data_IF_271953392757
#
_entry.id   IF_271953392757
#
_cell.length_a   1.000
_cell.length_b   1.000
_cell.length_c   1.000
_cell.angle_alpha   90.00
_cell.angle_beta   90.00
_cell.angle_gamma   90.00
#
_symmetry.space_group_name_H-M   'P 1'
#
loop_
_entity.id
_entity.type
_entity.pdbx_description
1 polymer ?
#
# COMPACT_ATOMS: atom_id res chain seq x y z
N UNK A 1 35.87 3.87 10.81
CA UNK A 1 34.86 4.13 11.03
C UNK A 1 33.87 2.80 11.23
N UNK A 2 33.95 1.94 10.54
CA UNK A 2 33.72 0.52 11.12
C UNK A 2 33.44 0.26 12.41
N UNK A 3 34.90 0.14 12.49
CA UNK A 3 34.96 -0.68 14.34
C UNK A 3 34.91 0.51 15.32
N UNK A 4 34.76 1.75 15.33
CA UNK A 4 33.79 2.75 15.99
C UNK A 4 32.07 2.39 16.11
N UNK A 5 31.48 1.93 15.06
CA UNK A 5 30.38 1.14 14.87
C UNK A 5 30.39 -0.32 15.48
N UNK A 6 31.15 -0.75 15.53
CA UNK A 6 31.13 -1.90 16.38
C UNK A 6 31.31 -2.01 17.87
N UNK A 7 32.34 -1.45 18.23
CA UNK A 7 32.84 -0.84 19.18
C UNK A 7 30.90 -0.39 20.37
N UNK A 8 30.43 0.55 19.36
CA UNK A 8 29.44 1.12 19.94
C UNK A 8 28.06 0.43 20.18
N UNK A 9 28.17 -0.66 19.04
CA UNK A 9 27.13 -1.76 18.89
C UNK A 9 27.24 -2.50 20.33
N UNK A 10 28.49 -3.02 20.33
CA UNK A 10 28.71 -3.87 21.30
C UNK A 10 28.44 -3.07 23.08
N UNK A 11 29.34 -2.19 23.66
CA UNK A 11 28.84 -1.51 24.60
C UNK A 11 26.77 -1.25 24.77
N UNK A 12 26.27 -1.00 23.76
CA UNK A 12 24.94 -1.21 23.95
C UNK A 12 24.23 -2.13 24.43
N UNK A 13 24.61 -3.31 23.60
CA UNK A 13 24.63 -4.79 24.20
C UNK A 13 24.75 -5.11 25.36
N UNK A 14 26.16 -4.85 26.00
CA UNK A 14 26.41 -4.80 27.44
C UNK A 14 25.65 -4.16 28.58
N UNK A 15 25.55 -2.80 28.03
CA UNK A 15 24.20 -1.88 28.82
C UNK A 15 22.58 -2.64 28.48
N UNK A 16 22.27 -2.74 27.99
CA UNK A 16 21.02 -3.40 28.09
C UNK A 16 20.84 -4.48 28.83
N UNK A 17 21.73 -5.76 28.24
CA UNK A 17 21.92 -7.01 29.34
C UNK A 17 21.95 -6.75 31.01
N UNK A 18 22.97 -5.48 31.15
CA UNK A 18 23.17 -5.76 32.57
C UNK A 18 22.07 -4.69 32.86
N UNK A 19 21.36 -3.61 32.46
CA UNK A 19 20.18 -3.69 32.95
C UNK A 19 18.92 -4.38 33.21
N UNK A 20 19.18 -5.35 32.24
CA UNK A 20 17.97 -6.66 32.10
C UNK A 20 18.09 -7.30 33.53
N UNK A 21 19.75 -7.40 33.52
CA UNK A 21 19.81 -8.41 35.01
C UNK A 21 19.64 -8.05 35.73
N UNK A 22 19.87 -6.02 36.19
CA UNK A 22 19.75 -5.46 37.70
C UNK A 22 17.88 -5.63 37.55
N UNK A 23 17.44 -5.44 36.45
CA UNK A 23 15.98 -5.20 37.16
C UNK A 23 15.14 -6.93 37.06
N UNK A 24 15.97 -8.10 36.71
CA UNK A 24 15.44 -9.13 37.11
C UNK A 24 15.76 -9.42 38.84
N UNK A 25 16.90 -8.93 38.97
CA UNK A 25 17.25 -9.15 40.53
C UNK A 25 16.45 -8.38 41.38
N UNK A 26 16.14 -7.46 41.34
CA UNK A 26 15.49 -5.78 41.89
C UNK A 26 13.93 -6.11 42.09
N UNK A 27 13.22 -6.38 40.82
CA UNK A 27 12.17 -6.17 40.37
C UNK A 27 11.39 -7.40 40.90
N UNK A 28 10.22 -7.57 41.37
CA UNK A 28 9.01 -8.96 41.40
C UNK A 28 8.93 -9.23 40.03
N UNK A 29 8.92 -10.98 39.91
CA UNK A 29 9.30 -11.74 39.08
C UNK A 29 7.90 -11.26 37.88
N UNK A 30 6.83 -10.97 38.53
CA UNK A 30 5.45 -10.68 37.90
C UNK A 30 5.26 -9.42 37.29
N UNK A 31 6.08 -7.96 37.85
CA UNK A 31 6.64 -7.00 36.58
C UNK A 31 7.88 -6.97 35.82
N UNK A 32 8.66 -7.74 36.05
CA UNK A 32 9.95 -7.89 35.62
C UNK A 32 9.59 -8.75 34.01
N UNK A 33 8.66 -9.83 33.70
CA UNK A 33 8.00 -10.90 33.29
C UNK A 33 6.80 -9.41 32.07
N UNK A 34 6.13 -8.81 32.83
CA UNK A 34 5.37 -7.90 32.06
C UNK A 34 6.00 -6.54 31.14
N UNK A 35 6.99 -6.06 31.95
CA UNK A 35 7.87 -5.29 31.31
C UNK A 35 8.46 -5.86 30.20
N UNK A 36 8.80 -7.23 30.11
CA UNK A 36 9.56 -7.43 28.85
C UNK A 36 8.67 -7.80 27.99
N UNK A 37 7.61 -8.44 28.19
CA UNK A 37 6.37 -8.13 27.24
C UNK A 37 5.85 -6.97 26.93
N UNK A 38 6.27 -6.42 26.99
CA UNK A 38 5.38 -4.91 26.62
C UNK A 38 6.42 -4.57 25.65
N UNK A 39 8.18 -4.77 26.11
CA UNK A 39 9.20 -3.92 25.48
C UNK A 39 9.33 -4.91 24.21
N UNK A 40 8.57 -6.31 24.08
CA UNK A 40 8.45 -7.06 22.87
C UNK A 40 7.14 -6.97 22.08
N UNK A 41 6.32 -6.63 22.63
CA UNK A 41 4.58 -6.45 22.10
C UNK A 41 4.39 -4.70 21.22
N UNK A 42 5.27 -4.04 22.04
CA UNK A 42 4.96 -2.43 21.48
C UNK A 42 5.52 -2.27 20.33
N UNK A 43 7.15 -2.50 20.22
CA UNK A 43 7.43 -2.52 18.54
C UNK A 43 6.91 -3.02 17.37
N UNK A 44 6.24 -4.35 17.75
CA UNK A 44 5.73 -5.20 17.04
C UNK A 44 4.49 -4.24 16.56
N UNK A 45 3.93 -3.60 17.81
CA UNK A 45 2.24 -3.42 17.23
C UNK A 45 2.78 -1.91 16.57
N UNK A 46 3.40 -0.67 16.88
CA UNK A 46 3.95 0.15 16.61
C UNK A 46 4.32 0.07 15.13
N UNK A 47 4.81 -0.81 14.45
CA UNK A 47 5.46 -1.26 12.95
C UNK A 47 4.10 -1.80 12.50
N UNK A 48 3.19 -2.36 12.49
CA UNK A 48 2.41 -2.86 12.05
C UNK A 48 1.56 -1.64 12.12
N UNK A 49 1.06 -0.73 12.64
CA UNK A 49 0.72 0.20 12.24
C UNK A 49 1.01 1.46 11.25
N UNK A 50 2.33 1.70 11.91
CA UNK A 50 3.54 2.64 10.77
C UNK A 50 3.24 1.54 9.33
N UNK A 51 3.41 0.20 8.98
CA UNK A 51 2.68 -0.52 8.31
C UNK A 51 1.82 -0.31 7.15
N UNK A 52 0.54 -0.36 7.95
CA UNK A 52 -1.01 -0.06 7.84
C UNK A 52 -1.06 1.23 7.36
N UNK A 53 -0.73 2.29 7.93
CA UNK A 53 -0.59 3.51 7.78
C UNK A 53 -0.06 4.27 6.35
N UNK A 54 0.76 3.52 5.91
CA UNK A 54 1.95 3.51 5.13
C UNK A 54 1.52 3.26 3.72
N UNK A 55 0.51 1.90 3.96
CA UNK A 55 0.09 1.17 2.38
C UNK A 55 -1.44 1.99 2.30
N UNK A 56 -1.97 2.22 3.19
CA UNK A 56 -3.15 3.12 3.12
C UNK A 56 -2.83 4.86 2.65
N UNK A 57 -1.63 5.58 3.05
CA UNK A 57 -1.23 6.29 2.55
C UNK A 57 -0.60 6.52 1.35
N UNK A 58 -0.50 5.26 0.72
CA UNK A 58 -0.41 5.09 -1.03
C UNK A 58 -2.13 5.83 -2.17
N UNK A 59 -3.04 5.69 -1.36
CA UNK A 59 -4.27 6.67 -2.05
C UNK A 59 -4.97 8.00 -1.47
N UNK A 60 -5.56 8.21 -2.34
CA UNK A 60 -6.10 10.16 -1.90
C UNK A 60 -7.18 9.81 -0.64
N UNK A 61 -6.78 10.13 0.33
CA UNK A 61 -7.64 10.44 1.59
C UNK A 61 -8.87 10.76 1.80
N UNK A 62 -9.41 11.44 0.98
CA UNK A 62 -11.05 11.65 0.02
C UNK A 62 -11.26 10.18 -0.18
N UNK A 63 -10.75 8.90 -0.37
CA UNK A 63 -11.46 7.98 -0.52
C UNK A 63 -12.59 6.85 1.05
N UNK A 64 -11.67 8.11 1.94
CA UNK A 64 -11.46 7.32 3.00
C UNK A 64 -11.91 5.85 3.62
N UNK A 65 -10.88 5.48 3.04
CA UNK A 65 -10.66 3.95 3.49
C UNK A 65 -9.97 3.31 4.87
N UNK A 66 -10.48 2.24 5.21
CA UNK A 66 -9.65 1.87 6.51
C UNK A 66 -9.29 0.52 6.59
N UNK A 67 -9.39 -0.34 5.63
CA UNK A 67 -9.20 -1.69 5.79
C UNK A 67 -8.35 -1.94 4.69
N UNK A 68 -7.65 -2.58 4.45
CA UNK A 68 -6.29 -3.22 3.81
C UNK A 68 -6.95 -4.84 3.73
N UNK A 69 -7.75 -5.23 2.33
CA UNK A 69 -8.30 -6.24 1.99
C UNK A 69 -6.89 -7.12 1.48
N UNK A 70 -6.22 -6.78 0.32
CA UNK A 70 -4.91 -7.50 -0.32
C UNK A 70 -3.90 -6.69 -0.12
N UNK A 71 -2.66 -7.14 0.12
CA UNK A 71 -1.53 -6.44 -0.35
C UNK A 71 -0.33 -7.48 -0.71
N UNK A 72 0.33 -7.19 -1.52
CA UNK A 72 1.35 -8.22 -2.13
C UNK A 72 2.12 -7.10 -3.57
N UNK A 73 3.40 -7.54 -2.61
CA UNK A 73 4.48 -6.44 -3.65
C UNK A 73 5.72 -6.91 -3.29
N UNK A 74 6.41 -6.52 -4.80
CA UNK A 74 7.77 -7.50 -4.77
C UNK A 74 9.07 -6.33 -5.09
N UNK A 75 9.92 -6.17 -4.63
CA UNK A 75 11.20 -5.10 -4.81
C UNK A 75 12.58 -6.10 -5.05
N UNK A 76 12.95 -5.41 -6.31
CA UNK A 76 14.27 -6.32 -6.41
C UNK A 76 15.73 -5.52 -7.04
N UNK A 77 15.43 -4.27 -6.02
CA UNK A 77 16.37 -3.46 -5.56
C UNK A 77 16.54 -2.77 -4.38
N UNK A 78 17.51 -1.65 -3.91
CA UNK A 78 17.79 -1.47 -3.06
C UNK A 78 17.70 0.03 -2.93
N UNK A 79 17.17 1.08 -2.45
CA UNK A 79 16.82 2.19 -2.26
C UNK A 79 16.09 2.83 -3.11
N UNK A 80 15.53 4.41 -3.04
CA UNK A 80 14.14 5.26 -3.53
C UNK A 80 14.02 4.70 -5.51
N UNK A 81 12.77 4.07 -5.87
CA UNK A 81 13.04 3.49 -7.24
C UNK A 81 13.85 2.34 -7.59
N UNK A 82 13.93 1.66 -6.60
CA UNK A 82 13.93 0.08 -6.54
C UNK A 82 13.08 -0.32 -7.19
N UNK A 83 13.03 -1.40 -8.18
CA UNK A 83 12.60 -1.94 -9.69
C UNK A 83 11.65 -2.79 -8.39
N UNK A 84 9.86 -2.07 -8.44
CA UNK A 84 8.94 -2.43 -7.78
C UNK A 84 7.92 -3.00 -8.38
N UNK A 85 7.30 -3.85 -7.88
CA UNK A 85 5.73 -4.13 -8.59
C UNK A 85 4.76 -4.51 -7.07
N UNK A 86 3.61 -4.10 -7.31
CA UNK A 86 2.41 -4.28 -6.77
C UNK A 86 1.05 -3.79 -6.55
N UNK A 87 0.37 -4.77 -5.80
CA UNK A 87 -1.14 -4.77 -5.62
C UNK A 87 -1.55 -4.13 -4.57
N UNK A 88 -2.49 -3.26 -4.24
CA UNK A 88 -3.09 -2.83 -3.38
C UNK A 88 -4.57 -2.93 -3.03
N UNK A 89 -5.22 -3.74 -2.61
CA UNK A 89 -7.37 -3.50 -2.55
C UNK A 89 -7.25 -3.43 -1.58
N UNK A 90 -8.28 -2.17 -1.36
CA UNK A 90 -8.88 -1.25 -0.16
C UNK A 90 -10.45 -1.93 0.05
N UNK A 91 -10.94 -2.09 1.16
CA UNK A 91 -12.30 -1.67 1.06
C UNK A 91 -13.01 -0.23 1.10
N UNK A 92 -13.90 0.29 0.27
CA UNK A 92 -14.63 1.16 0.27
C UNK A 92 -15.66 1.37 1.52
N UNK A 93 -15.43 2.54 2.27
CA UNK A 93 -16.41 2.66 2.69
C UNK A 93 -18.27 2.56 2.66
N UNK A 94 -19.29 2.55 3.05
CA UNK A 94 -20.98 2.41 2.54
C UNK A 94 -21.22 4.21 1.95
N UNK A 95 -20.22 4.92 2.62
CA UNK A 95 -20.38 6.70 3.00
C UNK A 95 -19.83 6.87 1.50
N UNK A 96 -18.73 6.35 1.36
CA UNK A 96 -18.49 6.89 0.20
C UNK A 96 -18.52 6.33 -1.09
N UNK A 97 -19.02 4.95 -1.07
CA UNK A 97 -19.68 3.67 -1.81
C UNK A 97 -21.04 5.13 -2.61
N UNK A 98 -21.83 5.01 -1.20
CA UNK A 98 -23.07 6.10 -1.98
C UNK A 98 -22.73 7.34 -2.86
N UNK A 99 -21.80 7.70 -2.06
CA UNK A 99 -21.64 9.00 -2.99
C UNK A 99 -20.52 8.96 -4.15
N UNK A 100 -19.85 7.90 -4.47
CA UNK A 100 -19.21 8.19 -6.00
C UNK A 100 -20.70 7.35 -6.30
N UNK A 101 -21.42 6.73 -6.08
CA UNK A 101 -22.83 6.06 -7.16
C UNK A 101 -24.01 7.16 -7.20
N UNK A 102 -24.05 8.25 -6.03
CA UNK A 102 -24.79 9.37 -6.52
C UNK A 102 -23.99 10.47 -7.51
N UNK A 103 -22.51 10.79 -7.33
CA UNK A 103 -21.64 11.79 -8.43
C UNK A 103 -21.25 11.55 -9.32
N UNK A 104 -21.06 10.33 -9.49
CA UNK A 104 -19.97 9.64 -10.30
C UNK A 104 -18.67 10.41 -10.31
N UNK A 105 -18.64 10.70 -11.76
CA UNK A 105 -16.91 10.71 -11.70
C UNK A 105 -16.93 12.27 -10.84
N UNK A 106 -18.03 13.24 -10.79
CA UNK A 106 -18.01 14.40 -9.89
C UNK A 106 -17.37 14.51 -9.09
N UNK A 107 -17.77 13.36 -7.80
CA UNK A 107 -16.84 12.91 -6.88
C UNK A 107 -15.24 12.93 -6.55
N UNK A 108 -15.01 12.47 -7.81
CA UNK A 108 -13.39 13.08 -7.83
C UNK A 108 -12.74 13.44 -8.40
N UNK A 109 -13.66 14.55 -9.11
CA UNK A 109 -12.67 16.28 -9.29
C UNK A 109 -13.24 16.64 -8.38
N UNK A 110 -13.56 16.83 -7.40
CA UNK A 110 -13.65 17.48 -5.74
C UNK A 110 -13.19 16.89 -5.01
N UNK A 111 -12.59 15.57 -5.55
CA UNK A 111 -11.45 14.15 -4.17
C UNK A 111 -10.60 15.27 -3.09
N UNK A 112 -10.57 15.68 -1.92
CA UNK A 112 -10.18 15.68 -1.51
C UNK A 112 -8.70 15.12 -1.27
N UNK A 113 -7.65 15.62 -1.49
CA UNK A 113 -6.69 14.93 -1.08
C UNK A 113 -5.65 16.10 -0.08
N UNK A 114 -5.43 15.26 1.22
CA UNK A 114 -4.58 16.11 2.26
C UNK A 114 -3.15 16.73 1.75
N UNK A 115 -2.61 17.71 1.96
CA UNK A 115 -1.50 18.35 1.53
C UNK A 115 -0.31 17.50 2.55
N UNK A 116 -0.74 17.15 3.29
CA UNK A 116 0.34 16.24 4.31
C UNK A 116 0.66 15.08 3.53
N UNK A 117 -0.02 14.53 2.88
CA UNK A 117 -0.25 13.29 2.31
C UNK A 117 1.07 13.53 0.61
N UNK A 118 1.53 12.02 1.35
CA UNK A 118 2.97 12.15 0.14
C UNK A 118 2.43 12.35 -1.55
N UNK A 119 3.69 12.75 -2.22
CA UNK A 119 3.78 13.22 -3.40
C UNK A 119 3.18 12.41 -4.50
N UNK A 120 2.83 11.22 -4.39
CA UNK A 120 2.98 10.18 -5.11
C UNK A 120 1.26 10.12 -5.43
N UNK A 121 0.56 9.92 -4.29
CA UNK A 121 -0.70 10.41 -3.60
C UNK A 121 -1.46 11.37 -4.70
N UNK A 122 -1.28 12.78 -4.43
CA UNK A 122 -1.13 13.77 -4.84
C UNK A 122 -1.28 13.99 -6.53
N UNK A 123 -0.85 13.06 -6.89
CA UNK A 123 -0.66 12.93 -8.51
C UNK A 123 -2.17 12.13 -9.29
N UNK A 124 -3.04 11.32 -8.42
CA UNK A 124 -4.24 11.00 -9.23
C UNK A 124 -5.43 12.31 -9.15
N UNK A 125 -5.00 13.23 -10.37
CA UNK A 125 -5.95 14.15 -10.66
C UNK A 125 -6.34 14.05 -11.51
N UNK A 126 -6.26 13.03 -12.91
CA UNK A 126 -6.94 13.61 -13.81
C UNK A 126 -7.73 11.97 -13.99
N UNK A 127 -9.04 12.07 -13.38
CA UNK A 127 -9.63 10.74 -12.97
C UNK A 127 -10.60 10.47 -14.52
N UNK A 128 -10.79 9.18 -14.77
CA UNK A 128 -12.13 8.91 -16.12
C UNK A 128 -12.71 7.88 -16.11
N UNK A 129 -13.79 7.59 -16.66
CA UNK A 129 -14.64 6.24 -16.54
C UNK A 129 -13.98 4.56 -17.47
N UNK A 130 -14.00 3.60 -16.52
CA UNK A 130 -13.59 2.36 -17.22
C UNK A 130 -14.62 2.36 -18.39
N UNK A 131 -14.24 1.68 -19.83
CA UNK A 131 -13.01 0.60 -19.64
C UNK A 131 -11.74 1.31 -19.90
N UNK A 132 -10.50 1.21 -18.91
CA UNK A 132 -9.24 2.02 -19.02
C UNK A 132 -8.76 1.87 -20.83
N UNK A 133 -8.49 3.14 -20.78
CA UNK A 133 -8.35 3.08 -22.67
C UNK A 133 -6.65 2.73 -22.54
N UNK A 134 -6.19 2.03 -23.49
CA UNK A 134 -4.78 2.28 -23.82
C UNK A 134 -4.13 3.32 -23.82
N UNK A 135 -2.62 3.28 -23.28
CA UNK A 135 -2.17 4.48 -23.24
C UNK A 135 -0.59 3.72 -23.65
N UNK A 136 0.48 5.49 -23.34
CA UNK A 136 2.20 5.25 -23.36
C UNK A 136 2.43 4.19 -22.27
N UNK A 137 1.68 4.36 -20.94
CA UNK A 137 1.48 3.46 -19.79
C UNK A 137 1.40 2.07 -19.61
N UNK A 138 0.18 1.89 -20.82
CA UNK A 138 -0.35 0.47 -20.90
C UNK A 138 -1.05 0.08 -22.36
N UNK A 139 -0.12 -0.76 -22.93
CA UNK A 139 -0.26 -1.18 -24.36
C UNK A 139 -1.27 -2.44 -23.98
N UNK A 140 -1.92 -1.85 -24.46
CA UNK A 140 -3.07 -3.54 -25.09
C UNK A 140 -1.78 -4.95 -25.64
N UNK A 141 -1.62 -6.11 -25.27
CA UNK A 141 -1.38 -6.87 -25.94
C UNK A 141 -1.11 -6.88 -27.35
N UNK A 142 -0.98 -7.26 -28.28
CA UNK A 142 -0.99 -6.98 -30.18
C UNK A 142 -2.60 -8.07 -30.39
N UNK A 143 -2.64 -8.74 -29.64
CA UNK A 143 -3.42 -9.82 -29.43
C UNK A 143 -4.49 -9.86 -28.89
N UNK A 144 -4.77 -8.95 -27.75
CA UNK A 144 -5.99 -8.46 -26.86
C UNK A 144 -6.71 -7.53 -26.83
N UNK A 145 -7.82 -8.04 -26.92
CA UNK A 145 -9.03 -7.33 -27.00
C UNK A 145 -9.31 -6.48 -25.62
N UNK A 146 -8.95 -7.09 -24.58
CA UNK A 146 -9.33 -6.47 -23.02
C UNK A 146 -7.73 -6.53 -22.43
N UNK A 147 -7.17 -5.42 -21.72
CA UNK A 147 -6.50 -5.09 -20.43
C UNK A 147 -6.30 -6.40 -19.75
N UNK A 148 -5.04 -6.66 -19.93
CA UNK A 148 -4.61 -8.10 -18.62
C UNK A 148 -3.79 -6.70 -17.39
N UNK A 149 -4.25 -7.02 -16.12
CA UNK A 149 -3.52 -6.22 -15.18
C UNK A 149 -2.06 -6.89 -14.58
N UNK A 150 -2.03 -8.19 -15.37
CA UNK A 150 -0.51 -8.53 -15.22
C UNK A 150 0.42 -8.17 -16.49
N UNK A 151 -0.17 -7.85 -17.29
CA UNK A 151 0.81 -6.94 -18.26
C UNK A 151 1.14 -5.21 -17.98
N UNK A 152 -0.05 -4.86 -17.00
CA UNK A 152 0.69 -3.62 -16.53
C UNK A 152 1.75 -3.68 -15.36
N UNK A 153 1.56 -4.76 -14.19
CA UNK A 153 2.24 -4.93 -13.32
C UNK A 153 3.23 -5.40 -13.76
N UNK A 154 3.57 -6.42 -14.48
CA UNK A 154 4.94 -6.92 -15.25
C UNK A 154 5.37 -6.06 -16.04
N UNK A 155 5.00 -5.11 -16.29
CA UNK A 155 5.61 -4.48 -17.43
C UNK A 155 7.29 -3.90 -17.77
N UNK A 156 7.96 -3.94 -16.50
CA UNK A 156 9.25 -3.88 -16.62
C UNK A 156 10.18 -5.21 -16.51
N UNK A 157 9.42 -6.63 -16.03
CA UNK A 157 10.33 -7.66 -16.37
C UNK A 157 10.38 -8.28 -14.62
N UNK A 158 9.51 -7.27 -13.46
CA UNK A 158 9.46 -7.16 -12.43
C UNK A 158 8.03 -7.90 -11.92
N UNK A 159 7.70 -9.10 -11.97
CA UNK A 159 6.76 -9.64 -11.38
C UNK A 159 6.67 -9.80 -10.18
N UNK A 160 5.25 -9.86 -9.82
CA UNK A 160 4.40 -10.90 -8.68
C UNK A 160 3.69 -11.40 -8.87
N UNK A 161 3.44 -12.26 -8.11
CA UNK A 161 2.29 -13.58 -8.06
C UNK A 161 1.42 -13.10 -7.10
N UNK A 162 0.31 -12.46 -7.52
CA UNK A 162 -1.33 -12.01 -7.44
C UNK A 162 -2.00 -13.45 -7.40
N UNK A 163 -2.75 -13.32 -6.32
CA UNK A 163 -3.60 -14.34 -6.06
C UNK A 163 -5.01 -14.38 -7.23
N UNK A 164 -5.17 -15.89 -8.18
CA UNK A 164 -5.77 -15.70 -9.28
C UNK A 164 -7.15 -14.98 -9.04
N UNK A 165 -8.02 -14.95 -8.16
CA UNK A 165 -9.00 -14.28 -7.58
C UNK A 165 -8.71 -12.77 -7.69
N UNK A 166 -8.00 -12.03 -7.66
CA UNK A 166 -7.47 -10.76 -7.46
C UNK A 166 -6.76 -10.22 -9.09
N UNK A 167 -6.93 -10.82 -9.34
CA UNK A 167 -5.99 -10.77 -11.10
C UNK A 167 -7.56 -10.88 -12.04
N UNK A 168 -8.65 -11.76 -11.43
CA UNK A 168 -10.04 -11.64 -12.24
C UNK A 168 -10.67 -10.48 -11.64
N UNK A 169 -10.91 -10.45 -10.49
CA UNK A 169 -11.40 -8.95 -9.86
C UNK A 169 -10.71 -7.56 -10.65
N UNK A 170 -9.36 -7.32 -10.37
CA UNK A 170 -8.77 -6.32 -11.03
C UNK A 170 -8.82 -6.34 -13.00
N UNK A 171 -9.22 -7.20 -13.31
CA UNK A 171 -9.32 -7.34 -14.99
C UNK A 171 -10.73 -7.03 -15.03
N UNK A 172 -11.99 -7.30 -14.03
CA UNK A 172 -12.74 -6.73 -14.51
C UNK A 172 -13.17 -5.54 -14.06
N UNK A 173 -12.36 -4.71 -13.06
CA UNK A 173 -12.74 -3.37 -13.03
C UNK A 173 -11.61 -2.50 -13.70
N UNK A 174 -10.84 -2.71 -14.91
CA UNK A 174 -10.24 -2.16 -15.73
C UNK A 174 -10.89 -2.28 -16.57
N UNK A 175 -11.65 -3.12 -17.11
CA UNK A 175 -12.67 -3.45 -18.46
C UNK A 175 -14.50 -3.31 -18.48
N UNK A 176 -14.24 -3.36 -17.00
CA UNK A 176 -16.15 -2.94 -17.19
C UNK A 176 -16.40 -1.88 -16.84
N UNK A 177 -17.43 -1.32 -17.73
CA UNK A 177 -17.99 -0.11 -17.18
C UNK A 177 -18.53 0.14 -16.17
N UNK A 178 -18.17 1.71 -15.25
CA UNK A 178 -19.27 1.84 -13.83
C UNK A 178 -18.35 1.82 -13.11
N UNK A 179 -16.67 1.49 -13.69
CA UNK A 179 -15.51 1.69 -12.42
C UNK A 179 -14.75 3.17 -12.72
N UNK A 180 -14.09 3.37 -12.10
CA UNK A 180 -13.10 4.90 -12.58
C UNK A 180 -11.64 4.88 -12.19
N UNK A 181 -10.55 5.68 -13.14
CA UNK A 181 -9.55 5.41 -12.64
C UNK A 181 -8.73 6.38 -12.82
N UNK A 182 -7.40 6.96 -12.34
CA UNK A 182 -6.67 7.53 -12.83
C UNK A 182 -5.85 7.13 -12.66
N UNK A 183 -4.55 7.50 -13.25
CA UNK A 183 -3.15 7.71 -13.78
C UNK A 183 -2.44 8.53 -12.72
N UNK A 184 -1.20 7.59 -11.79
CA UNK A 184 -0.92 8.57 -10.82
C UNK A 184 0.59 8.83 -11.71
N UNK A 185 1.50 9.48 -10.93
CA UNK A 185 3.18 9.50 -11.08
C UNK A 185 3.73 7.99 -10.99
N UNK A 186 3.51 7.51 -10.79
CA UNK A 186 3.71 6.08 -9.99
C UNK A 186 2.23 5.27 -9.94
N UNK A 187 1.98 4.48 -10.93
CA UNK A 187 1.13 3.45 -10.88
C UNK A 187 -0.32 3.83 -11.28
N UNK A 188 -1.59 2.85 -11.03
CA UNK A 188 -2.46 2.97 -11.58
C UNK A 188 -3.81 2.65 -10.42
N UNK A 189 -4.49 3.91 -9.92
CA UNK A 189 -5.61 3.96 -9.03
C UNK A 189 -7.01 3.48 -9.67
N UNK A 190 -7.63 2.13 -9.29
CA UNK A 190 -9.18 2.11 -9.68
C UNK A 190 -10.00 2.11 -8.70
N UNK A 191 -11.43 2.35 -8.97
CA UNK A 191 -12.32 2.56 -8.01
C UNK A 191 -13.36 1.85 -8.38
N UNK A 192 -14.40 0.60 -7.75
CA UNK A 192 -15.45 0.05 -8.06
C UNK A 192 -16.57 0.45 -7.04
N UNK A 193 -17.44 1.16 -7.03
CA UNK A 193 -18.85 1.46 -6.27
C UNK A 193 -19.25 -0.35 -6.15
N UNK A 194 -19.72 -0.23 -7.32
CA UNK A 194 -20.27 -1.83 -6.92
C UNK A 194 -19.53 -2.71 -6.06
N UNK A 195 -18.30 -2.59 -6.73
CA UNK A 195 -17.27 -3.80 -6.26
C UNK A 195 -17.12 -3.52 -4.49
N UNK A 196 -17.70 -2.18 -4.16
CA UNK A 196 -16.73 -1.56 -2.84
C UNK A 196 -15.21 -1.57 -2.41
N UNK A 197 -14.83 -1.21 -3.76
CA UNK A 197 -12.92 -1.80 -3.80
C UNK A 197 -12.43 -0.62 -4.12
N UNK A 198 -11.32 -0.46 -3.61
CA UNK A 198 -10.22 0.73 -4.72
C UNK A 198 -8.80 -0.45 -4.79
N UNK A 199 -8.61 -0.45 -6.02
CA UNK A 199 -6.90 -0.68 -6.24
C UNK A 199 -6.28 -0.04 -6.59
N UNK A 200 -5.09 -0.10 -5.77
CA UNK A 200 -3.70 0.86 -6.28
C UNK A 200 -2.94 -0.71 -6.97
N UNK A 201 -2.61 -0.15 -8.44
CA UNK A 201 -1.27 -0.94 -9.19
C UNK A 201 -0.38 -0.51 -9.32
N UNK A 202 0.50 -0.83 -8.75
CA UNK A 202 2.57 -0.01 -9.75
C UNK A 202 3.08 -0.65 -9.89
N UNK A 203 3.83 -0.49 -11.03
CA UNK A 203 5.24 -0.89 -11.29
C UNK A 203 5.97 0.18 -11.61
N UNK A 204 7.64 0.12 -11.41
CA UNK A 204 8.30 1.12 -11.16
C UNK A 204 9.93 0.31 -11.06
#
# INVERSE_FOLDING_TARGET
>A
MIYFILITIVLVILLVSFMGFYAFKNLPKKYFFFITFILIVSPVIIFKLYERNFIIGSIPSGLKVHEVLYNKEGSWGFGPGGNEAGIRVFRLTPSVTSEITAYGINFFQNLEVDRSQRRITRSFREWSGTPVQPSKYWKNSKDAEKLDICDYVCAYGFCIDIDPEMVELANQMVNESGNFYSFGRIGLIIVSPSKKTVMYLYNG
#
